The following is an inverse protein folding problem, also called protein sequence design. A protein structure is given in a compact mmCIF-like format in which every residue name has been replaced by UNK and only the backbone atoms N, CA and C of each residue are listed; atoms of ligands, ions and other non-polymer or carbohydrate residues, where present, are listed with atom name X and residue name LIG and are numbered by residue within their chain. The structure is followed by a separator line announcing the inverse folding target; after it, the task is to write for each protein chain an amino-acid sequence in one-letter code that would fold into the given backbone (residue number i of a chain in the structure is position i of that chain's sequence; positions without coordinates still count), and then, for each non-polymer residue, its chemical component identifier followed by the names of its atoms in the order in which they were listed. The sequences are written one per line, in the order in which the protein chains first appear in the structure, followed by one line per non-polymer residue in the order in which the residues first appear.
data_IF_422421789643
#
_entry.id   IF_422421789643
#
_cell.length_a   1.000
_cell.length_b   1.000
_cell.length_c   1.000
_cell.angle_alpha   90.00
_cell.angle_beta   90.00
_cell.angle_gamma   90.00
#
_symmetry.space_group_name_H-M   'P 1'
#
loop_
_entity.id
_entity.type
_entity.pdbx_description
1 polymer ?
#
# COMPACT_ATOMS: atom_id res chain seq x y z
N UNK A 1 -27.85 15.41 14.27
CA UNK A 1 -28.15 13.72 14.55
C UNK A 1 -26.91 13.50 14.60
N UNK A 2 -26.87 12.47 15.84
CA UNK A 2 -25.11 11.77 15.26
C UNK A 2 -25.34 10.43 14.60
N UNK A 3 -24.82 10.95 13.09
CA UNK A 3 -24.72 9.69 12.03
C UNK A 3 -23.83 8.55 13.08
N UNK A 4 -24.58 7.04 12.76
CA UNK A 4 -23.34 6.17 13.18
C UNK A 4 -22.46 5.85 12.55
N UNK A 5 -21.15 5.92 12.45
CA UNK A 5 -19.67 5.33 11.80
C UNK A 5 -20.05 4.53 10.55
N UNK A 6 -20.88 3.30 10.75
CA UNK A 6 -21.23 2.56 9.61
C UNK A 6 -21.77 3.39 8.57
N UNK A 7 -23.09 4.06 8.91
CA UNK A 7 -23.53 4.75 7.67
C UNK A 7 -23.29 5.76 7.50
N UNK A 8 -21.27 6.37 8.01
CA UNK A 8 -21.00 6.96 7.07
C UNK A 8 -20.25 6.68 5.83
N UNK A 9 -19.43 5.60 6.76
CA UNK A 9 -18.88 4.57 5.54
C UNK A 9 -19.43 4.01 4.22
N UNK A 10 -20.95 3.85 4.63
CA UNK A 10 -21.72 3.73 3.81
C UNK A 10 -21.81 4.46 2.50
N UNK A 11 -22.09 5.46 3.18
CA UNK A 11 -22.51 6.71 2.02
C UNK A 11 -21.28 7.27 1.58
N UNK A 12 -19.97 6.93 2.08
CA UNK A 12 -18.54 7.05 1.85
C UNK A 12 -18.51 6.70 0.50
N UNK A 13 -18.95 5.12 0.74
CA UNK A 13 -18.59 4.21 -0.37
C UNK A 13 -19.34 4.54 -1.63
N UNK A 14 -20.86 4.56 -1.22
CA UNK A 14 -21.94 5.21 -1.99
C UNK A 14 -21.13 5.70 -3.42
N UNK A 15 -20.64 6.52 -2.74
CA UNK A 15 -20.48 8.25 -3.86
C UNK A 15 -19.73 7.45 -5.15
N UNK A 16 -18.95 6.16 -4.90
CA UNK A 16 -18.59 5.22 -6.35
C UNK A 16 -19.19 5.40 -7.37
N UNK A 17 -21.08 5.86 -6.72
CA UNK A 17 -21.75 5.98 -8.11
C UNK A 17 -21.73 7.30 -8.91
N UNK A 18 -20.63 8.66 -8.48
CA UNK A 18 -20.53 9.67 -9.02
C UNK A 18 -19.42 9.77 -10.00
N UNK A 19 -18.62 8.61 -9.90
CA UNK A 19 -17.33 7.81 -10.57
C UNK A 19 -17.75 8.40 -12.17
N UNK A 20 -17.11 9.46 -12.86
CA UNK A 20 -16.88 9.42 -13.96
C UNK A 20 -16.09 8.56 -14.60
N UNK A 21 -15.86 8.17 -16.44
CA UNK A 21 -15.21 7.32 -16.64
C UNK A 21 -13.93 7.52 -16.50
N UNK A 22 -13.43 8.63 -16.53
CA UNK A 22 -11.87 8.82 -16.14
C UNK A 22 -12.00 8.30 -14.83
N UNK A 23 -12.75 8.73 -13.62
CA UNK A 23 -12.33 8.67 -12.20
C UNK A 23 -12.41 6.63 -12.42
N UNK A 24 -13.26 6.26 -12.63
CA UNK A 24 -13.41 4.65 -12.80
C UNK A 24 -11.88 4.19 -13.66
N UNK A 25 -11.36 4.60 -14.93
CA UNK A 25 -10.39 4.29 -15.41
C UNK A 25 -9.16 4.73 -14.31
N UNK A 26 -8.96 5.66 -13.56
CA UNK A 26 -7.76 5.28 -12.58
C UNK A 26 -8.13 5.31 -11.52
N UNK A 27 -9.38 5.05 -11.05
CA UNK A 27 -9.49 3.53 -9.82
C UNK A 27 -9.17 2.59 -10.11
N UNK A 28 -9.74 1.71 -11.22
CA UNK A 28 -9.57 0.46 -11.59
C UNK A 28 -7.98 0.17 -11.81
N UNK A 29 -6.79 1.41 -12.41
CA UNK A 29 -5.89 1.41 -12.83
C UNK A 29 -4.76 0.70 -11.38
N UNK A 30 -5.21 1.90 -10.34
CA UNK A 30 -4.52 2.39 -9.35
C UNK A 30 -5.19 1.21 -8.05
N UNK A 31 -6.28 0.81 -8.07
CA UNK A 31 -6.54 -0.43 -7.12
C UNK A 31 -6.29 -1.50 -7.32
N UNK A 32 -6.50 -2.22 -8.90
CA UNK A 32 -6.56 -3.23 -9.33
C UNK A 32 -4.96 -3.46 -9.27
N UNK A 33 -3.78 -2.42 -9.63
CA UNK A 33 -2.19 -2.42 -9.45
C UNK A 33 -2.16 -2.99 -7.95
N UNK A 34 -2.53 -2.47 -7.06
CA UNK A 34 -2.54 -2.54 -4.96
C UNK A 34 -2.98 -3.86 -5.16
N UNK A 35 -4.01 -4.48 -5.96
CA UNK A 35 -4.55 -5.61 -5.43
C UNK A 35 -4.33 -6.95 -6.29
N UNK A 36 -3.33 -6.23 -7.37
CA UNK A 36 -2.70 -7.47 -8.46
C UNK A 36 -1.22 -7.51 -7.73
N UNK A 37 -0.72 -6.45 -6.99
CA UNK A 37 0.77 -6.54 -5.95
C UNK A 37 0.41 -7.55 -4.72
N UNK A 38 -0.86 -7.93 -4.25
CA UNK A 38 -1.00 -8.41 -3.59
C UNK A 38 -1.31 -10.19 -3.83
N UNK A 39 -2.01 -10.03 -5.15
CA UNK A 39 -2.26 -11.69 -5.83
C UNK A 39 -0.98 -12.17 -6.08
N UNK A 40 -0.32 -11.32 -6.92
CA UNK A 40 1.08 -11.53 -7.12
C UNK A 40 2.23 -12.52 -5.74
N UNK A 41 2.03 -11.79 -4.82
CA UNK A 41 2.83 -11.74 -3.56
C UNK A 41 1.69 -12.87 -2.74
N UNK A 42 0.77 -12.75 -2.89
CA UNK A 42 0.06 -14.27 -2.06
C UNK A 42 -0.12 -14.99 -2.88
N UNK A 43 0.35 -15.39 -4.05
CA UNK A 43 0.64 -16.90 -5.15
C UNK A 43 1.58 -17.13 -4.96
N UNK A 44 2.83 -15.94 -4.95
CA UNK A 44 4.56 -16.59 -4.95
C UNK A 44 4.37 -17.55 -3.68
N UNK A 45 3.79 -17.19 -2.05
CA UNK A 45 4.22 -17.12 -0.97
C UNK A 45 3.45 -18.55 -1.30
N UNK A 46 2.09 -18.41 -0.96
CA UNK A 46 0.99 -19.72 -1.38
C UNK A 46 1.57 -20.69 -2.06
N UNK A 47 2.00 -20.62 -3.11
CA UNK A 47 2.38 -21.79 -4.23
C UNK A 47 3.57 -22.44 -3.55
N UNK A 48 4.86 -21.99 -2.96
CA UNK A 48 5.81 -22.39 -2.17
C UNK A 48 5.19 -23.20 -0.86
N UNK A 49 4.42 -22.16 -0.10
CA UNK A 49 3.63 -22.89 0.76
C UNK A 49 3.13 -24.14 0.70
N UNK A 50 2.29 -24.14 -0.11
CA UNK A 50 1.25 -25.87 -0.46
C UNK A 50 2.44 -26.97 -1.02
N UNK A 51 3.36 -26.38 -1.38
CA UNK A 51 4.85 -27.37 -2.05
C UNK A 51 5.68 -27.43 -1.11
N UNK A 52 5.75 -26.98 0.25
CA UNK A 52 6.14 -27.54 1.44
C UNK A 52 7.24 -26.28 1.94
N UNK A 53 7.41 -25.58 1.00
CA UNK A 53 8.33 -24.16 1.35
C UNK A 53 7.95 -23.73 2.92
N UNK A 54 9.27 -23.73 3.46
CA UNK A 54 9.17 -23.06 4.90
C UNK A 54 9.46 -21.92 5.15
N UNK A 55 8.11 -20.52 5.11
CA UNK A 55 8.74 -19.42 5.39
C UNK A 55 9.03 -19.17 6.20
N UNK A 56 9.83 -18.49 7.07
CA UNK A 56 9.45 -17.75 8.63
C UNK A 56 8.19 -17.20 8.52
N UNK A 57 7.47 -16.79 10.10
CA UNK A 57 6.14 -16.75 9.93
C UNK A 57 5.62 -15.40 9.66
N UNK A 58 6.67 -14.31 9.69
CA UNK A 58 6.71 -12.60 9.77
C UNK A 58 6.74 -12.63 8.05
N UNK A 59 6.91 -13.90 7.29
CA UNK A 59 7.10 -12.97 5.56
C UNK A 59 5.55 -13.24 5.20
N UNK A 60 4.57 -13.56 5.89
CA UNK A 60 2.97 -13.78 5.89
C UNK A 60 2.64 -12.12 5.95
N UNK A 61 2.97 -11.29 7.00
CA UNK A 61 2.39 -10.04 7.33
C UNK A 61 2.64 -9.25 5.72
N UNK A 62 3.65 -9.55 4.87
CA UNK A 62 3.78 -8.92 3.57
C UNK A 62 2.53 -8.78 2.84
N UNK A 63 1.91 -10.18 2.66
CA UNK A 63 0.50 -10.17 1.56
C UNK A 63 -0.65 -9.75 2.75
N UNK A 64 -0.53 -9.27 4.09
CA UNK A 64 -1.66 -9.03 5.13
C UNK A 64 -1.08 -7.31 5.14
N UNK A 65 -0.39 -6.94 5.11
CA UNK A 65 0.23 -5.57 4.89
C UNK A 65 -0.51 -4.72 3.89
N UNK A 66 -0.29 -5.44 2.34
CA UNK A 66 -0.63 -5.11 1.36
C UNK A 66 -1.90 -5.19 1.66
N UNK A 67 -2.79 -6.56 1.96
CA UNK A 67 -4.24 -6.29 1.76
C UNK A 67 -5.51 -5.40 2.32
N UNK A 68 -4.54 -4.63 3.46
CA UNK A 68 -5.01 -3.75 4.87
C UNK A 68 -4.70 -3.02 3.78
N UNK A 69 -3.56 -2.38 3.34
CA UNK A 69 -3.02 -1.10 2.56
C UNK A 69 -4.14 -1.19 1.19
N UNK A 70 -4.11 -1.95 0.13
CA UNK A 70 -4.70 -1.87 -1.02
C UNK A 70 -6.57 -1.58 -1.09
N UNK A 71 -6.79 -1.97 0.39
CA UNK A 71 -8.92 -2.49 0.67
C UNK A 71 -8.73 -0.51 1.01
N UNK A 72 -7.63 -0.18 2.09
CA UNK A 72 -7.85 1.30 2.97
C UNK A 72 -7.98 2.36 1.47
N UNK A 73 -6.12 1.87 0.45
CA UNK A 73 -6.67 2.86 -0.39
C UNK A 73 -7.62 2.68 -1.21
N UNK A 74 -8.45 1.68 -1.68
CA UNK A 74 -9.65 1.50 -2.69
C UNK A 74 -10.69 2.32 -1.98
N UNK A 75 -10.79 2.32 -0.45
CA UNK A 75 -11.91 3.57 0.03
C UNK A 75 -11.42 4.44 0.14
N UNK A 76 -10.03 5.08 0.26
CA UNK A 76 -9.86 6.30 0.13
C UNK A 76 -9.70 7.17 -1.22
N UNK A 77 -9.76 6.21 -2.04
CA UNK A 77 -9.72 7.17 -3.39
C UNK A 77 -11.32 6.83 -3.79
N UNK A 78 -11.90 6.69 -3.35
CA UNK A 78 -13.36 6.97 -3.86
C UNK A 78 -13.70 8.80 -3.01
N UNK A 79 -12.71 8.97 -1.92
CA UNK A 79 -13.08 10.47 -1.71
C UNK A 79 -12.29 11.26 -2.42
N UNK A 80 -11.13 10.76 -2.48
CA UNK A 80 -10.40 11.61 -3.41
C UNK A 80 -10.65 11.47 -4.80
N UNK A 81 -11.64 11.22 -4.83
CA UNK A 81 -12.12 11.45 -6.87
C UNK A 81 -13.69 11.46 -7.03
N UNK A 82 -14.03 12.04 -6.07
CA UNK A 82 -15.93 12.68 -5.27
C UNK A 82 -15.52 14.17 -4.40
N UNK A 83 -15.28 13.82 -3.13
CA UNK A 83 -15.49 15.13 -2.80
C UNK A 83 -14.22 15.65 -2.30
N UNK A 84 -12.80 15.28 -2.40
CA UNK A 84 -11.85 15.95 -1.99
C UNK A 84 -10.80 16.36 -3.21
N UNK A 85 -11.12 16.42 -4.49
CA UNK A 85 -10.33 17.00 -5.49
C UNK A 85 -10.24 18.19 -5.79
N UNK A 86 -10.83 19.49 -5.37
CA UNK A 86 -10.02 20.40 -4.99
C UNK A 86 -8.76 20.90 -4.01
N UNK A 87 -8.68 20.13 -2.86
CA UNK A 87 -7.90 19.87 -2.34
C UNK A 87 -6.33 19.67 -2.49
N UNK A 88 -7.02 17.86 -3.46
CA UNK A 88 -5.56 17.44 -3.94
C UNK A 88 -4.89 18.18 -4.81
N UNK A 89 -5.84 18.82 -5.19
CA UNK A 89 -4.34 19.68 -6.56
C UNK A 89 -3.44 20.76 -5.96
N UNK A 90 -3.31 20.77 -4.69
CA UNK A 90 -2.59 21.56 -3.86
C UNK A 90 -1.60 20.65 -3.84
N UNK A 91 -0.36 21.18 -2.67
CA UNK A 91 0.99 20.19 -2.27
C UNK A 91 0.68 18.69 -1.82
N UNK A 92 -0.21 18.39 -1.39
CA UNK A 92 -0.82 16.99 -1.02
C UNK A 92 -0.54 16.34 -2.43
N UNK A 93 -0.99 16.45 -3.37
CA UNK A 93 -1.00 15.51 -4.66
C UNK A 93 0.97 15.11 -5.30
N UNK A 94 1.70 16.34 -4.46
CA UNK A 94 2.76 15.85 -4.89
C UNK A 94 4.05 14.69 -3.93
N UNK A 95 3.41 15.13 -2.39
CA UNK A 95 3.41 13.96 -1.54
C UNK A 95 3.51 12.89 -1.69
N UNK A 96 1.98 12.70 -2.25
CA UNK A 96 1.46 11.63 -2.60
C UNK A 96 2.19 10.71 -4.03
N UNK A 97 2.93 11.45 -4.90
CA UNK A 97 3.69 10.65 -6.00
C UNK A 97 5.05 10.46 -5.55
N UNK A 98 5.41 11.23 -5.14
CA UNK A 98 6.58 11.07 -3.80
C UNK A 98 7.11 9.89 -3.19
N UNK A 99 5.60 9.06 -2.16
CA UNK A 99 5.09 8.20 -1.95
C UNK A 99 5.27 7.01 -2.13
N UNK A 100 4.12 6.98 -3.28
CA UNK A 100 4.10 5.65 -4.25
C UNK A 100 5.43 5.73 -4.97
N UNK A 101 6.03 6.76 -5.78
CA UNK A 101 7.24 6.59 -5.73
C UNK A 101 8.30 5.40 -5.50
N UNK A 102 8.64 6.46 -3.73
CA UNK A 102 9.56 5.66 -2.56
C UNK A 102 9.19 4.06 -2.68
N UNK A 103 7.65 4.05 -2.51
CA UNK A 103 7.57 2.66 -2.10
C UNK A 103 7.12 1.38 -3.09
N UNK A 104 6.84 1.97 -4.26
CA UNK A 104 6.95 1.04 -5.53
C UNK A 104 8.38 0.53 -5.76
N UNK A 105 9.23 2.17 -5.94
CA UNK A 105 10.67 1.39 -6.41
C UNK A 105 11.22 0.71 -5.29
N UNK A 106 10.99 1.02 -3.73
CA UNK A 106 11.84 0.30 -2.84
C UNK A 106 11.66 -0.82 -3.04
N UNK A 107 10.01 -1.52 -3.24
CA UNK A 107 9.79 -2.97 -3.49
C UNK A 107 10.26 -3.64 -4.56
N UNK A 108 10.62 -2.85 -6.04
CA UNK A 108 11.59 -2.99 -7.15
C UNK A 108 12.47 -3.12 -6.36
N UNK A 109 13.46 -2.64 -5.90
CA UNK A 109 14.96 -2.64 -5.70
C UNK A 109 15.31 -3.99 -4.56
N UNK A 110 13.97 -4.30 -3.62
CA UNK A 110 14.16 -5.23 -2.98
C UNK A 110 14.16 -6.28 -3.50
N UNK A 111 13.45 -6.66 -4.51
CA UNK A 111 13.40 -7.87 -5.41
C UNK A 111 14.39 -7.65 -6.50
N UNK A 112 15.24 -7.26 -6.84
CA UNK A 112 16.41 -7.11 -7.01
C UNK A 112 17.58 -7.21 -6.42
N UNK A 113 17.29 -6.97 -5.07
CA UNK A 113 18.55 -7.25 -3.81
C UNK A 113 18.82 -8.86 -3.59
N UNK A 114 17.86 -9.64 -4.19
CA UNK A 114 17.38 -10.72 -4.16
C UNK A 114 19.10 -11.46 -4.59
N UNK A 115 19.11 -10.68 -6.49
CA UNK A 115 20.43 -11.53 -7.20
C UNK A 115 21.86 -10.64 -7.05
N UNK A 116 21.28 -9.29 -6.51
CA UNK A 116 22.70 -8.07 -5.88
C UNK A 116 22.21 -7.81 -5.00
N UNK A 117 22.59 -8.58 -3.91
CA UNK A 117 22.55 -7.93 -2.09
C UNK A 117 23.09 -7.01 -1.57
N UNK A 118 24.66 -6.81 -1.95
CA UNK A 118 25.39 -5.97 -1.38
C UNK A 118 25.37 -4.66 -1.90
N UNK A 119 25.13 -4.52 -2.96
CA UNK A 119 24.77 -3.37 -4.33
C UNK A 119 23.73 -2.79 -4.00
N UNK A 120 22.41 -3.17 -3.69
CA UNK A 120 21.15 -2.72 -3.71
C UNK A 120 20.87 -2.33 -2.35
N UNK A 121 21.52 -2.73 -1.24
CA UNK A 121 21.09 -3.14 0.21
C UNK A 121 21.09 -1.19 0.47
N UNK A 122 21.91 -0.09 0.10
CA UNK A 122 22.03 1.08 0.53
C UNK A 122 20.21 1.94 -0.05
N UNK A 123 20.61 1.31 -1.38
CA UNK A 123 19.64 1.78 -2.45
C UNK A 123 17.98 1.75 -1.76
N UNK A 124 18.14 0.25 -1.60
CA UNK A 124 16.93 -0.14 -0.68
C UNK A 124 16.40 0.42 0.78
N UNK A 125 17.64 0.57 1.52
CA UNK A 125 17.30 1.38 2.59
C UNK A 125 16.74 2.97 2.91
N UNK A 126 17.36 3.55 1.73
CA UNK A 126 17.24 4.80 1.29
C UNK A 126 15.46 5.14 0.83
N UNK A 127 15.01 3.91 -0.43
CA UNK A 127 13.92 4.38 -0.27
C UNK A 127 12.70 3.81 0.29
N UNK A 128 13.33 2.69 1.04
CA UNK A 128 12.47 2.09 2.32
C UNK A 128 12.10 3.45 3.26
N UNK A 129 13.27 4.06 3.71
CA UNK A 129 13.06 5.32 4.80
C UNK A 129 12.09 6.29 4.46
N UNK A 130 12.36 6.83 2.52
CA UNK A 130 11.79 7.45 2.37
C UNK A 130 9.98 7.54 2.25
N UNK A 131 10.22 5.77 1.91
CA UNK A 131 8.80 5.88 1.73
C UNK A 131 7.96 6.16 3.34
N UNK A 132 8.18 5.53 4.09
CA UNK A 132 7.93 5.85 5.76
C UNK A 132 8.11 6.91 5.66
N UNK A 133 9.38 7.98 5.54
CA UNK A 133 9.03 9.51 6.13
C UNK A 133 8.06 10.13 5.44
N UNK A 134 8.14 9.90 3.90
CA UNK A 134 6.86 10.55 3.09
C UNK A 134 5.38 10.02 3.44
N UNK A 135 4.73 8.94 3.71
CA UNK A 135 3.86 8.38 4.30
C UNK A 135 3.55 9.19 5.92
N UNK A 136 4.55 9.49 6.46
CA UNK A 136 4.29 10.29 7.87
C UNK A 136 3.95 11.79 7.61
N UNK A 137 4.56 12.54 6.30
CA UNK A 137 4.11 13.91 6.17
C UNK A 137 2.83 13.70 5.42
N UNK A 138 2.44 12.83 4.84
CA UNK A 138 1.23 12.34 3.67
C UNK A 138 0.11 12.46 5.28
N UNK A 139 0.36 11.77 6.36
CA UNK A 139 -0.55 11.25 7.15
C UNK A 139 -0.78 12.63 8.24
N UNK A 140 0.21 13.40 8.20
CA UNK A 140 -0.03 14.92 8.89
C UNK A 140 -0.32 15.84 7.96
N UNK A 141 -0.65 15.70 6.67
CA UNK A 141 -1.19 16.32 5.95
C UNK A 141 -3.00 16.46 5.83
N UNK A 142 -3.18 15.19 5.78
CA UNK A 142 -4.41 14.46 6.17
C UNK A 142 -5.00 14.79 7.72
N UNK A 143 -4.60 14.82 8.59
CA UNK A 143 -4.81 15.09 10.37
C UNK A 143 -4.47 17.17 9.83
N UNK A 144 -4.34 17.47 9.69
CA UNK A 144 -4.37 18.88 9.18
C UNK A 144 -5.57 19.19 8.63
N UNK A 145 -5.90 18.36 7.69
CA UNK A 145 -6.95 18.98 6.55
C UNK A 145 -8.34 18.70 7.51
N UNK A 146 -8.30 17.11 7.99
CA UNK A 146 -9.08 17.08 9.28
C UNK A 146 -9.94 17.88 10.50
N UNK A 147 -8.75 18.34 11.19
CA UNK A 147 -8.90 19.32 12.39
C UNK A 147 -8.99 20.80 11.54
N UNK A 148 -9.25 21.33 10.16
CA UNK A 148 -9.41 21.97 9.47
C UNK A 148 -10.81 21.66 9.09
N UNK A 149 -11.76 20.55 9.39
CA UNK A 149 -13.08 20.60 8.93
C UNK A 149 -13.04 20.29 7.57
N UNK A 150 -12.15 20.09 6.72
CA UNK A 150 -11.80 19.80 5.22
C UNK A 150 -12.08 18.17 4.76
N UNK A 151 -12.25 17.11 5.88
CA UNK A 151 -12.05 15.85 5.99
C UNK A 151 -12.87 15.42 6.44
N UNK A 152 -13.46 13.57 6.44
CA UNK A 152 -14.23 13.15 6.97
C UNK A 152 -13.36 12.07 8.32
N UNK A 153 -14.47 11.32 8.96
CA UNK A 153 -13.91 10.28 9.85
C UNK A 153 -13.59 9.08 9.11
N UNK A 154 -13.99 9.01 7.55
CA UNK A 154 -13.96 7.65 6.99
C UNK A 154 -12.40 7.78 6.11
N UNK A 155 -12.16 9.02 5.82
CA UNK A 155 -10.92 9.18 5.37
C UNK A 155 -10.06 9.26 6.27
N UNK A 156 -10.10 9.57 7.00
CA UNK A 156 -8.80 9.54 8.79
C UNK A 156 -8.97 7.67 9.32
N UNK A 157 -9.84 7.11 9.07
CA UNK A 157 -9.63 5.65 9.22
C UNK A 157 -8.91 4.81 7.71
N UNK A 158 -9.41 5.75 7.13
CA UNK A 158 -8.63 5.26 5.52
C UNK A 158 -6.88 5.08 5.20
N UNK A 159 -7.01 6.41 5.90
CA UNK A 159 -5.17 6.81 5.81
C UNK A 159 -4.41 5.87 7.31
N UNK A 160 -5.12 6.21 8.36
CA UNK A 160 -4.44 4.69 9.40
C UNK A 160 -4.41 3.40 8.62
N UNK A 161 -5.44 3.10 8.27
CA UNK A 161 -4.96 1.80 8.00
C UNK A 161 -3.78 1.78 6.18
N UNK A 162 -3.96 2.64 5.74
CA UNK A 162 -2.64 3.13 4.93
C UNK A 162 -1.79 2.68 5.50
N UNK A 163 -1.40 3.78 6.41
CA UNK A 163 -0.19 3.79 7.19
C UNK A 163 0.16 2.78 7.55
N UNK A 164 -0.75 1.92 8.62
CA UNK A 164 -0.76 0.24 9.58
C UNK A 164 0.06 -1.01 8.45
N UNK A 165 -0.88 -0.83 6.98
CA UNK A 165 -0.46 -1.70 5.88
C UNK A 165 0.70 -1.56 5.36
N UNK A 166 1.01 -0.17 5.13
CA UNK A 166 2.12 0.05 4.57
C UNK A 166 3.82 -0.48 5.71
N UNK A 167 3.59 0.27 7.14
CA UNK A 167 4.55 -0.13 7.89
C UNK A 167 4.70 -2.09 7.65
N UNK A 168 3.72 -3.08 8.06
CA UNK A 168 3.54 -4.08 8.20
C UNK A 168 4.31 -4.60 7.00
N UNK A 169 3.77 -4.32 6.17
CA UNK A 169 4.10 -4.63 4.20
C UNK A 169 5.45 -3.82 3.96
N UNK A 170 6.03 -2.89 4.10
CA UNK A 170 7.76 -3.03 4.01
C UNK A 170 8.56 -3.20 5.32
N UNK A 171 8.16 -2.82 6.68
CA UNK A 171 9.16 -4.18 7.18
C UNK A 171 9.31 -5.53 7.43
N UNK A 172 7.96 -5.74 7.17
CA UNK A 172 8.29 -7.51 6.91
C UNK A 172 9.15 -7.49 5.98
N UNK A 173 8.93 -6.92 4.43
CA UNK A 173 9.81 -7.22 3.39
C UNK A 173 11.35 -6.80 3.52
N UNK A 174 11.53 -5.70 4.12
CA UNK A 174 13.13 -5.60 4.23
C UNK A 174 13.60 -6.42 5.54
N UNK A 175 13.06 -7.27 6.68
CA UNK A 175 13.59 -8.27 7.23
C UNK A 175 13.48 -9.57 6.45
N UNK A 176 12.77 -9.45 5.41
CA UNK A 176 12.57 -10.78 4.67
C UNK A 176 14.02 -10.67 3.91
N UNK A 177 14.81 -9.63 3.09
CA UNK A 177 15.67 -9.27 2.81
C UNK A 177 16.68 -9.51 3.21
N UNK A 178 16.93 -8.57 4.75
CA UNK A 178 18.16 -8.78 5.53
C UNK A 178 18.55 -10.13 5.85
N UNK A 179 17.30 -11.53 5.59
CA UNK A 179 17.50 -12.65 6.21
C UNK A 179 18.07 -13.69 5.18
N UNK A 180 18.39 -12.72 4.00
CA UNK A 180 18.80 -13.34 2.76
C UNK A 180 17.66 -13.90 1.70
N UNK A 181 16.08 -13.26 2.32
CA UNK A 181 14.88 -14.05 1.46
C UNK A 181 14.95 -15.69 1.69
N UNK A 182 14.67 -16.38 3.02
CA UNK A 182 14.46 -17.89 3.19
C UNK A 182 13.13 -18.31 2.09
N UNK A 183 13.06 -19.30 1.79
CA UNK A 183 12.22 -19.66 0.84
C UNK A 183 11.87 -18.98 -0.26
N UNK A 184 12.44 -18.10 -0.62
CA UNK A 184 12.51 -17.58 -2.06
C UNK A 184 12.88 -18.55 -3.44
N UNK A 185 14.04 -18.93 -2.93
CA UNK A 185 15.29 -19.94 -3.88
C UNK A 185 14.12 -21.15 -3.89
N UNK A 186 13.51 -22.05 -2.62
CA UNK A 186 13.10 -22.93 -2.82
C UNK A 186 11.59 -22.93 -4.04
N UNK A 187 11.27 -21.82 -3.46
CA UNK A 187 10.09 -21.83 -4.65
C UNK A 187 9.70 -21.20 -5.86
N UNK A 188 11.13 -20.78 -6.41
CA UNK A 188 11.43 -20.43 -7.89
C UNK A 188 12.34 -21.78 -8.50
N UNK A 189 12.67 -22.61 -7.15
CA UNK A 189 13.34 -24.34 -7.87
C UNK A 189 12.04 -25.36 -8.38
N UNK A 190 10.36 -24.64 -8.36
CA UNK A 190 9.56 -24.92 -8.79
C UNK A 190 8.92 -24.93 -10.15
N UNK A 191 9.36 -24.01 -10.99
CA UNK A 191 10.05 -23.93 -11.82
C UNK A 191 7.96 -23.08 -12.74
N UNK A 192 7.49 -22.95 -11.31
CA UNK A 192 5.86 -22.32 -11.38
C UNK A 192 6.00 -20.70 -11.84
N UNK A 193 7.12 -19.98 -11.62
CA UNK A 193 7.31 -17.94 -12.02
C UNK A 193 8.49 -17.93 -12.63
#
# INVERSE_FOLDING_TARGET
MNTSFLYETWIYASRVREFSLKDWIVYILWVGMMYGLFAVVAAFIGVGYTHGVQYPAYVYNIPVGIFIFSTAIAFDTIGHRTVYKEFLQKAEALVHHITIFAGITSVIVLCLAYHFPVFLRIPALVLVSLSIVYSLIDEGLHWYRYLAQHSDRVEMWSHFFIFVGHLIMILAWWQWYSEGYPGVNETLALGIF
#
